data_IF_305563488392
#
_entry.id   IF_305563488392
#
_cell.length_a   1.000
_cell.length_b   1.000
_cell.length_c   1.000
_cell.angle_alpha   90.00
_cell.angle_beta   90.00
_cell.angle_gamma   90.00
#
_symmetry.space_group_name_H-M   'P 1'
#
loop_
_entity.id
_entity.type
_entity.pdbx_description
1 polymer ?
#
# COMPACT_ATOMS: atom_id res chain seq x y z
N UNK A 1 5.84 28.84 12.56
CA UNK A 1 7.14 28.41 12.87
C UNK A 1 7.12 28.25 11.26
N UNK A 2 8.03 29.12 10.72
CA UNK A 2 8.33 28.73 9.28
C UNK A 2 9.87 28.35 9.58
N UNK A 3 10.19 26.53 9.28
CA UNK A 3 11.32 26.07 8.91
C UNK A 3 11.18 25.85 7.80
N UNK A 4 12.70 26.80 6.69
CA UNK A 4 13.25 26.70 5.77
C UNK A 4 14.00 25.29 5.86
N UNK A 5 13.55 24.92 4.81
CA UNK A 5 14.33 22.92 4.63
C UNK A 5 15.51 23.77 3.16
N UNK A 6 16.47 23.59 3.50
CA UNK A 6 17.61 23.67 3.08
C UNK A 6 18.55 22.58 2.10
N UNK A 7 18.18 22.20 1.06
CA UNK A 7 19.12 20.46 0.71
C UNK A 7 20.27 20.96 0.12
N UNK A 8 21.15 20.42 0.71
CA UNK A 8 22.68 20.20 0.07
C UNK A 8 23.20 19.53 -0.51
N UNK A 9 23.48 19.42 -1.94
CA UNK A 9 23.55 18.15 -2.77
C UNK A 9 25.27 17.93 -2.65
N UNK A 10 25.60 17.01 -1.74
CA UNK A 10 27.04 16.71 -1.43
C UNK A 10 27.30 15.32 -2.55
N UNK A 11 27.91 15.22 -3.58
CA UNK A 11 28.34 14.14 -4.69
C UNK A 11 29.57 13.52 -4.03
N UNK A 12 29.22 12.57 -3.45
CA UNK A 12 29.79 11.46 -2.51
C UNK A 12 30.56 10.69 -3.59
N UNK A 13 31.61 9.51 -3.70
CA UNK A 13 32.74 9.13 -4.03
C UNK A 13 32.23 7.66 -3.75
N UNK A 14 31.47 6.77 -3.53
CA UNK A 14 31.09 5.99 -3.52
C UNK A 14 29.73 5.48 -5.09
N UNK A 15 30.08 4.44 -5.47
CA UNK A 15 28.95 4.29 -6.27
C UNK A 15 27.63 4.24 -5.72
N UNK A 16 27.34 5.29 -5.11
CA UNK A 16 25.64 5.28 -4.35
C UNK A 16 24.72 5.27 -5.75
N UNK A 17 23.63 4.65 -5.82
CA UNK A 17 22.99 4.48 -6.77
C UNK A 17 22.20 5.94 -7.44
N UNK A 18 22.55 5.86 -8.92
CA UNK A 18 22.26 7.69 -9.39
C UNK A 18 20.85 7.49 -8.90
N UNK A 19 20.38 8.85 -8.42
CA UNK A 19 19.72 9.53 -8.26
C UNK A 19 18.87 9.75 -9.98
N UNK A 20 17.55 8.54 -9.53
CA UNK A 20 16.69 8.81 -10.72
C UNK A 20 15.92 9.97 -11.53
N UNK A 21 15.87 9.97 -12.62
CA UNK A 21 14.89 11.80 -12.96
C UNK A 21 13.49 11.99 -12.69
N UNK A 22 13.49 10.88 -12.23
CA UNK A 22 11.72 10.96 -11.66
C UNK A 22 11.79 11.65 -10.14
N UNK A 23 12.84 10.50 -9.00
CA UNK A 23 13.02 11.30 -7.81
C UNK A 23 13.19 12.70 -7.64
N UNK A 24 13.75 12.98 -8.53
CA UNK A 24 14.41 14.61 -8.56
C UNK A 24 13.27 15.59 -9.06
N UNK A 25 12.61 14.93 -9.73
CA UNK A 25 11.64 15.69 -10.20
C UNK A 25 10.04 15.41 -9.48
N UNK A 26 9.79 14.64 -7.99
CA UNK A 26 8.85 14.80 -7.54
C UNK A 26 9.31 15.64 -6.47
N UNK A 27 11.22 15.45 -5.76
CA UNK A 27 11.34 16.08 -5.15
C UNK A 27 11.24 17.89 -5.49
N UNK A 28 11.64 18.15 -6.49
CA UNK A 28 11.14 19.57 -7.08
C UNK A 28 9.75 20.04 -7.24
N UNK A 29 8.47 18.99 -7.74
CA UNK A 29 7.85 19.62 -7.22
C UNK A 29 7.02 19.72 -6.04
N UNK A 30 7.81 19.07 -4.83
CA UNK A 30 6.99 19.32 -3.49
C UNK A 30 7.91 20.50 -2.98
N UNK A 31 9.22 20.58 -3.23
CA UNK A 31 9.59 21.88 -3.09
C UNK A 31 8.95 22.87 -3.19
N UNK A 32 8.18 23.03 -4.71
CA UNK A 32 7.37 24.65 -5.18
C UNK A 32 6.07 24.30 -4.45
N UNK A 33 5.66 22.79 -3.89
CA UNK A 33 3.76 23.01 -3.61
C UNK A 33 4.54 23.18 -2.13
N UNK A 34 5.70 22.96 -1.58
CA UNK A 34 5.60 23.20 0.31
C UNK A 34 6.40 24.76 -0.09
N UNK A 35 6.92 25.87 -1.27
CA UNK A 35 6.92 26.82 -0.96
C UNK A 35 5.63 27.81 -0.68
N UNK A 36 4.95 27.50 -1.04
CA UNK A 36 4.02 28.24 -1.63
C UNK A 36 2.85 28.52 -0.10
N UNK A 37 2.55 29.66 0.12
CA UNK A 37 1.47 30.09 1.85
C UNK A 37 0.78 28.52 1.79
N UNK A 38 0.78 28.10 2.83
CA UNK A 38 -0.21 27.44 2.93
C UNK A 38 -1.91 27.45 3.51
N UNK A 39 -2.86 27.14 2.87
CA UNK A 39 -4.01 27.50 2.86
C UNK A 39 -4.65 26.73 4.47
N UNK A 40 -5.48 27.37 5.40
CA UNK A 40 -5.96 27.07 6.84
C UNK A 40 -7.55 26.27 6.59
N UNK A 41 -7.69 25.43 6.69
CA UNK A 41 -8.88 24.79 6.74
C UNK A 41 -9.28 25.03 7.91
N UNK A 42 -10.45 25.98 8.23
CA UNK A 42 -10.99 25.63 10.07
C UNK A 42 -11.72 24.63 10.28
N UNK A 43 -11.51 24.19 11.38
CA UNK A 43 -12.57 22.95 11.87
C UNK A 43 -13.51 23.12 12.23
N UNK A 44 -14.79 23.00 11.76
CA UNK A 44 -16.15 23.60 11.85
C UNK A 44 -16.86 22.41 13.05
N UNK A 45 -17.76 22.99 13.49
CA UNK A 45 -18.57 22.45 14.73
C UNK A 45 -18.85 21.31 14.67
N UNK A 46 -19.23 20.52 13.39
CA UNK A 46 -18.95 19.48 12.30
C UNK A 46 -18.09 18.32 13.27
N UNK A 47 -16.81 18.16 13.67
CA UNK A 47 -16.02 17.87 13.60
C UNK A 47 -15.79 16.96 12.45
N UNK A 48 -16.19 17.25 11.56
CA UNK A 48 -16.10 16.83 9.60
C UNK A 48 -15.54 17.72 9.14
N UNK A 49 -14.33 17.29 8.18
CA UNK A 49 -13.65 17.95 7.02
C UNK A 49 -13.62 16.75 5.57
N UNK A 50 -14.57 17.40 4.90
CA UNK A 50 -14.53 16.30 3.69
C UNK A 50 -14.20 17.34 2.19
N UNK A 51 -12.75 17.63 2.17
CA UNK A 51 -11.98 18.34 1.17
C UNK A 51 -11.64 17.88 0.02
N UNK A 52 -11.54 18.49 -1.53
CA UNK A 52 -10.50 18.13 -2.47
C UNK A 52 -9.31 19.46 -2.09
N UNK A 53 -8.45 18.89 -2.09
CA UNK A 53 -6.78 19.43 -1.98
C UNK A 53 -6.12 19.81 -3.22
N UNK A 54 -6.86 19.36 -4.62
CA UNK A 54 -5.93 19.39 -5.73
C UNK A 54 -4.96 20.38 -6.14
N UNK A 55 -3.71 19.96 -5.67
CA UNK A 55 -2.85 20.95 -6.26
C UNK A 55 -2.50 22.13 -5.02
N UNK A 56 -2.86 21.94 -4.01
CA UNK A 56 -3.30 22.50 -2.81
C UNK A 56 -1.84 22.66 -2.03
N UNK A 57 -1.40 23.35 -0.85
CA UNK A 57 -0.93 22.64 0.48
C UNK A 57 -1.81 23.22 0.97
N UNK A 58 -2.14 22.55 2.30
CA UNK A 58 -3.21 22.73 2.94
C UNK A 58 -2.81 22.36 4.47
N UNK A 59 -3.24 23.38 5.54
CA UNK A 59 -3.10 22.63 6.90
C UNK A 59 -4.36 22.35 7.50
N UNK A 60 -4.91 22.13 8.65
CA UNK A 60 -6.06 21.70 9.34
C UNK A 60 -5.49 21.48 11.14
N UNK A 61 -5.24 22.37 11.55
CA UNK A 61 -5.10 22.51 13.29
C UNK A 61 -6.45 21.79 14.29
N UNK A 62 -6.45 20.45 14.16
CA UNK A 62 -7.33 20.29 14.95
C UNK A 62 -6.96 19.16 16.34
N UNK A 63 -5.66 19.77 17.18
CA UNK A 63 -5.43 18.96 17.99
C UNK A 63 -5.54 18.83 19.36
N UNK A 64 -6.66 19.88 19.29
CA UNK A 64 -7.52 19.65 20.45
C UNK A 64 -9.20 18.55 20.85
N UNK A 65 -9.04 18.35 19.05
CA UNK A 65 -10.69 17.69 19.02
C UNK A 65 -10.54 16.48 18.44
N UNK A 66 -11.94 15.57 18.50
CA UNK A 66 -11.70 14.15 18.07
C UNK A 66 -12.08 14.63 16.68
N UNK A 67 -11.92 14.33 15.28
CA UNK A 67 -12.07 15.10 14.26
C UNK A 67 -11.92 13.90 13.06
N UNK A 68 -12.57 14.06 12.64
CA UNK A 68 -13.12 13.00 11.03
C UNK A 68 -12.50 14.10 9.99
N UNK A 69 -11.19 13.56 9.24
CA UNK A 69 -10.96 14.57 8.03
C UNK A 69 -11.04 13.18 6.95
N UNK A 70 -11.28 14.06 6.04
CA UNK A 70 -11.17 13.15 4.48
C UNK A 70 -10.90 13.94 3.50
N UNK A 71 -10.00 13.77 2.47
CA UNK A 71 -9.06 14.51 1.92
C UNK A 71 -8.91 13.71 0.89
N UNK A 72 -9.32 14.02 -0.41
CA UNK A 72 -8.90 13.90 -1.73
C UNK A 72 -8.03 14.64 -2.86
N UNK A 73 -7.09 14.21 -3.75
CA UNK A 73 -6.27 15.00 -4.75
C UNK A 73 -6.28 14.55 -6.01
N UNK A 74 -6.56 14.98 -7.08
CA UNK A 74 -5.99 14.51 -8.26
C UNK A 74 -5.01 15.03 -8.69
N UNK A 75 -3.34 15.66 -8.21
CA UNK A 75 -2.41 16.20 -8.45
C UNK A 75 -1.92 16.24 -6.85
N UNK A 76 -0.52 16.40 -7.23
CA UNK A 76 0.49 16.39 -6.01
C UNK A 76 -0.34 17.60 -5.33
N UNK A 77 -0.56 17.15 -3.85
CA UNK A 77 -1.02 18.08 -2.93
C UNK A 77 -0.69 18.00 -1.68
N UNK A 78 -0.39 18.65 -0.20
CA UNK A 78 0.63 18.81 0.63
C UNK A 78 -0.77 19.12 1.87
N UNK A 79 -0.66 18.41 2.83
CA UNK A 79 -1.58 18.54 4.51
C UNK A 79 -0.43 18.49 5.09
N UNK A 80 -0.59 19.71 6.07
CA UNK A 80 -0.12 19.57 7.80
C UNK A 80 -1.74 19.59 8.89
N UNK A 81 -1.68 17.75 8.89
CA UNK A 81 -2.95 17.50 9.83
C UNK A 81 -2.82 17.51 11.35
N UNK A 82 -3.42 18.23 12.43
CA UNK A 82 -3.16 17.65 13.52
C UNK A 82 -4.33 17.67 14.31
N UNK A 83 -4.59 16.50 14.89
CA UNK A 83 -6.01 15.60 15.44
C UNK A 83 -5.04 15.20 16.76
N UNK A 84 -6.24 15.43 18.21
CA UNK A 84 -6.57 14.71 19.25
C UNK A 84 -6.40 13.38 18.75
N UNK A 85 -7.90 13.07 18.16
CA UNK A 85 -8.30 11.22 18.23
C UNK A 85 -9.24 11.80 17.24
N UNK A 86 -9.42 10.59 16.32
CA UNK A 86 -10.53 10.26 15.52
C UNK A 86 -10.11 9.61 13.97
N UNK A 87 -10.83 10.03 12.86
CA UNK A 87 -10.23 9.50 11.60
C UNK A 87 -9.55 10.21 10.55
N UNK A 88 -8.70 9.84 9.97
CA UNK A 88 -8.33 10.36 8.68
C UNK A 88 -8.15 9.75 7.67
N UNK A 89 -9.28 9.96 6.33
CA UNK A 89 -9.25 9.40 5.14
C UNK A 89 -8.42 9.89 3.99
N UNK A 90 -7.33 9.31 3.18
CA UNK A 90 -6.87 10.30 2.36
C UNK A 90 -6.85 9.36 1.05
N UNK A 91 -7.00 9.99 0.22
CA UNK A 91 -7.16 9.44 -1.33
C UNK A 91 -6.48 9.89 -2.42
N UNK A 92 -5.26 9.54 -3.22
CA UNK A 92 -4.75 10.37 -4.48
C UNK A 92 -3.39 10.84 -3.56
N UNK A 93 -2.59 11.49 -4.87
CA UNK A 93 -0.93 12.05 -4.15
C UNK A 93 -1.11 13.38 -3.30
N UNK A 94 -0.95 12.34 -2.25
CA UNK A 94 -1.05 13.91 -0.83
C UNK A 94 0.20 13.16 -0.38
N UNK A 95 0.82 14.14 -0.14
CA UNK A 95 1.99 14.28 0.66
C UNK A 95 1.65 14.91 2.37
N UNK A 96 1.05 13.49 3.21
CA UNK A 96 0.71 14.13 4.44
C UNK A 96 1.55 14.11 6.00
N UNK A 97 1.98 15.50 6.58
CA UNK A 97 2.71 15.37 8.02
C UNK A 97 1.26 15.29 9.24
N UNK A 98 1.20 13.94 9.51
CA UNK A 98 -0.23 14.27 10.43
C UNK A 98 0.51 14.10 11.96
N UNK A 99 -0.08 14.63 12.82
CA UNK A 99 0.58 14.99 13.84
C UNK A 99 -1.04 14.67 15.37
N UNK A 100 -0.37 13.27 15.99
CA UNK A 100 -1.75 13.00 16.74
C UNK A 100 -1.30 12.74 18.43
N UNK A 101 -2.14 13.11 19.05
CA UNK A 101 -1.97 12.83 21.04
C UNK A 101 -2.78 11.73 21.07
N UNK A 102 -3.74 11.20 20.78
CA UNK A 102 -4.54 10.27 20.83
C UNK A 102 -4.90 8.95 19.99
N UNK A 103 -6.01 7.73 20.01
CA UNK A 103 -5.84 7.19 19.22
C UNK A 103 -6.61 7.74 17.99
N UNK A 104 -6.08 7.56 16.64
CA UNK A 104 -6.48 7.70 15.77
C UNK A 104 -6.45 6.51 14.37
N UNK A 105 -7.23 6.63 13.95
CA UNK A 105 -7.68 5.53 12.24
C UNK A 105 -6.93 6.28 11.48
N UNK A 106 -5.78 6.24 10.72
CA UNK A 106 -5.56 6.76 9.51
C UNK A 106 -5.72 5.33 8.15
N UNK A 107 -6.32 5.71 7.21
CA UNK A 107 -6.69 5.05 6.03
C UNK A 107 -6.42 5.96 4.61
N UNK A 108 -5.46 5.17 4.28
CA UNK A 108 -4.83 5.50 2.74
C UNK A 108 -5.71 4.64 1.76
N UNK A 109 -6.02 5.78 0.94
CA UNK A 109 -6.52 4.62 -0.18
C UNK A 109 -5.46 4.53 -1.65
N UNK A 110 -4.60 3.57 -2.08
CA UNK A 110 -4.23 3.26 -2.92
C UNK A 110 -5.09 2.83 -4.14
N UNK A 111 -5.04 3.71 -5.15
CA UNK A 111 -5.69 3.67 -6.69
C UNK A 111 -4.36 2.24 -7.38
N UNK A 112 -4.92 1.28 -7.30
CA UNK A 112 -4.78 0.12 -7.58
C UNK A 112 -3.85 0.34 -9.66
N UNK A 113 -4.70 0.94 -10.03
CA UNK A 113 -4.78 1.03 -11.78
C UNK A 113 -3.98 2.09 -12.23
N UNK A 114 -4.10 3.53 -11.15
CA UNK A 114 -3.41 4.48 -11.37
C UNK A 114 -1.73 4.47 -10.84
N UNK A 115 -1.91 3.50 -9.42
CA UNK A 115 -0.68 3.57 -9.37
C UNK A 115 -0.20 4.16 -8.24
N UNK A 116 -1.32 4.89 -8.15
CA UNK A 116 -1.67 6.35 -6.88
C UNK A 116 -1.44 5.93 -5.29
N UNK A 117 -1.02 6.25 -4.77
CA UNK A 117 -1.01 6.79 -2.99
C UNK A 117 -0.75 7.42 -2.35
N UNK A 118 -1.60 8.16 -1.21
CA UNK A 118 -0.95 9.13 -0.34
C UNK A 118 0.36 8.89 0.45
N UNK A 119 1.20 9.44 0.45
CA UNK A 119 2.26 9.24 1.35
C UNK A 119 2.46 9.97 2.78
N UNK A 120 2.45 9.32 3.76
CA UNK A 120 1.98 9.75 5.08
C UNK A 120 3.41 9.85 6.27
N UNK A 121 3.43 10.93 6.32
CA UNK A 121 4.47 11.03 7.12
C UNK A 121 3.72 11.46 9.03
N UNK A 122 3.62 10.15 9.74
CA UNK A 122 2.44 10.29 11.44
C UNK A 122 3.87 10.09 12.41
N UNK A 123 3.62 11.56 13.07
CA UNK A 123 4.54 11.68 14.58
C UNK A 123 3.39 11.79 15.30
N UNK A 124 3.88 11.93 16.90
CA UNK A 124 3.20 12.40 17.94
C UNK A 124 3.13 11.24 19.13
N UNK A 125 2.13 11.54 20.45
CA UNK A 125 2.44 10.67 21.19
C UNK A 125 0.67 9.32 21.16
N UNK A 126 0.19 9.42 20.31
CA UNK A 126 -1.35 9.13 19.89
C UNK A 126 -0.56 7.57 20.11
N UNK A 127 -1.74 6.93 19.80
CA UNK A 127 -2.03 5.12 19.08
C UNK A 127 -2.43 5.22 17.49
N UNK A 128 -1.56 5.28 16.74
CA UNK A 128 -2.38 5.03 15.15
C UNK A 128 -2.59 3.39 14.66
N UNK A 129 -3.84 3.34 14.55
CA UNK A 129 -4.13 2.43 13.58
C UNK A 129 -3.88 2.88 12.22
N UNK A 130 -3.18 2.09 11.37
CA UNK A 130 -2.70 2.49 10.26
C UNK A 130 -3.50 1.91 9.17
N UNK A 131 -4.40 1.66 8.64
CA UNK A 131 -5.09 0.85 7.34
C UNK A 131 -4.55 1.51 6.18
N UNK A 132 -4.44 0.31 5.18
CA UNK A 132 -4.33 0.81 3.84
C UNK A 132 -5.79 -0.01 3.03
N UNK A 133 -6.34 0.31 2.32
CA UNK A 133 -7.50 -0.07 1.11
C UNK A 133 -6.97 0.34 0.00
N UNK A 134 -7.28 -0.83 -0.89
CA UNK A 134 -6.60 -0.48 -2.38
C UNK A 134 -8.18 -0.42 -3.16
N UNK A 135 -8.38 0.43 -3.90
CA UNK A 135 -9.30 0.48 -5.23
C UNK A 135 -9.31 1.29 -5.96
N UNK A 136 -9.45 1.02 -7.42
CA UNK A 136 -9.70 -0.51 -8.01
C UNK A 136 -7.80 -1.50 -7.78
N UNK A 137 -8.31 -2.44 -7.80
CA UNK A 137 -7.15 -3.37 -7.87
C UNK A 137 -5.93 -3.48 -8.70
N UNK A 138 -4.93 -3.69 -8.68
CA UNK A 138 -3.71 -3.43 -9.42
C UNK A 138 -3.89 -4.29 -10.26
N UNK A 139 -3.58 -3.95 -11.71
CA UNK A 139 -3.12 -4.41 -12.75
C UNK A 139 -2.10 -5.68 -12.93
N UNK A 140 -0.99 -5.01 -12.54
CA UNK A 140 0.54 -5.63 -11.70
C UNK A 140 0.91 -5.81 -10.49
N UNK A 141 1.47 -6.47 -10.43
CA UNK A 141 2.73 -6.36 -8.68
C UNK A 141 3.78 -5.14 -8.94
N UNK A 142 3.67 -4.84 -8.22
CA UNK A 142 4.38 -2.95 -7.52
C UNK A 142 4.58 -3.29 -6.19
N UNK A 143 5.92 -2.23 -6.18
CA UNK A 143 6.14 -1.74 -4.73
C UNK A 143 5.44 -0.24 -4.93
N UNK A 144 4.92 -0.01 -3.50
CA UNK A 144 4.50 1.14 -2.87
C UNK A 144 4.71 2.00 -1.55
N UNK A 145 5.25 2.66 -1.85
CA UNK A 145 5.42 3.49 -0.48
C UNK A 145 4.65 4.71 0.29
N UNK A 146 3.81 4.20 1.22
CA UNK A 146 3.28 4.90 1.78
C UNK A 146 3.47 5.74 2.71
N UNK A 147 4.43 5.52 3.46
CA UNK A 147 4.79 6.91 4.60
C UNK A 147 6.19 5.81 5.94
N UNK A 148 5.71 6.67 7.07
CA UNK A 148 6.62 6.40 8.15
C UNK A 148 5.39 6.79 9.15
N UNK A 149 5.98 6.15 10.47
CA UNK A 149 5.08 6.25 11.26
C UNK A 149 6.28 6.15 12.74
N UNK A 150 6.25 7.36 13.79
CA UNK A 150 7.36 7.56 13.87
C UNK A 150 6.44 7.73 15.54
N UNK A 151 5.61 6.96 16.25
CA UNK A 151 5.03 6.97 17.34
C UNK A 151 5.71 5.57 18.38
N UNK A 152 5.85 5.89 19.77
CA UNK A 152 5.81 4.86 20.40
C UNK A 152 5.03 3.67 20.39
N UNK A 153 4.29 3.92 20.07
CA UNK A 153 3.00 2.78 20.03
C UNK A 153 2.06 2.43 18.67
N UNK A 154 2.48 2.07 17.73
CA UNK A 154 1.87 1.60 16.23
C UNK A 154 0.92 0.49 16.46
N UNK A 155 -0.03 0.61 15.52
CA UNK A 155 -0.33 -0.73 15.14
C UNK A 155 -0.67 -0.82 13.02
N UNK A 156 0.20 -1.27 13.20
CA UNK A 156 -0.09 -1.19 11.28
C UNK A 156 -0.94 -2.51 10.94
N UNK A 157 -2.19 -2.25 10.01
CA UNK A 157 -2.84 -3.68 9.78
C UNK A 157 -3.18 -2.84 8.04
N UNK A 158 -2.81 -4.11 7.35
CA UNK A 158 -2.87 -4.03 5.92
C UNK A 158 -3.18 -4.90 5.27
N UNK A 159 -4.18 -4.87 4.56
CA UNK A 159 -4.73 -6.04 3.96
C UNK A 159 -3.33 -6.71 2.87
N UNK A 160 -2.72 -6.33 2.72
CA UNK A 160 -1.22 -6.59 1.67
C UNK A 160 -0.06 -6.90 2.67
N UNK A 161 0.76 -7.41 2.13
CA UNK A 161 1.95 -7.83 2.55
C UNK A 161 2.75 -6.56 2.32
N UNK A 162 3.36 -5.94 3.59
CA UNK A 162 4.42 -4.76 3.79
C UNK A 162 5.30 -5.30 4.33
N UNK A 163 6.71 -4.06 4.25
CA UNK A 163 7.91 -4.54 4.62
C UNK A 163 8.81 -3.34 4.99
N UNK A 164 9.72 -2.63 5.38
CA UNK A 164 10.47 -1.41 5.71
C UNK A 164 11.52 -1.25 4.32
N UNK A 165 11.65 -0.70 3.71
CA UNK A 165 12.10 -0.02 2.66
C UNK A 165 13.97 -0.85 2.42
N UNK A 166 14.25 -0.98 1.59
CA UNK A 166 15.74 -1.05 1.65
C UNK A 166 16.36 -1.09 0.59
N UNK A 167 17.60 -1.02 0.97
CA UNK A 167 18.46 -0.02 -0.02
C UNK A 167 18.24 0.05 -1.65
N UNK A 168 17.87 -0.93 -2.55
CA UNK A 168 17.76 -1.49 -3.78
C UNK A 168 16.27 -1.52 -4.27
N UNK A 169 15.34 -1.06 -2.89
CA UNK A 169 13.41 -1.05 -3.12
C UNK A 169 13.55 0.51 -4.40
N UNK A 170 12.76 0.19 -5.04
CA UNK A 170 12.63 0.93 -5.65
C UNK A 170 11.05 0.86 -6.20
N UNK A 171 9.72 1.52 -6.65
CA UNK A 171 8.80 1.64 -6.76
C UNK A 171 7.84 2.60 -7.02
N UNK A 172 6.45 2.67 -6.58
CA UNK A 172 5.65 3.93 -6.45
C UNK A 172 5.75 4.95 -5.15
N UNK A 173 5.42 5.85 -5.56
CA UNK A 173 5.30 7.25 -4.47
C UNK A 173 4.29 8.48 -5.18
N UNK A 174 3.56 8.67 -4.36
CA UNK A 174 2.59 9.81 -4.96
C UNK A 174 2.33 9.83 -6.29
N UNK A 175 2.19 8.84 -7.14
CA UNK A 175 2.11 8.28 -7.89
C UNK A 175 2.80 8.52 -8.93
N UNK A 176 4.25 8.68 -8.76
CA UNK A 176 5.75 8.98 -9.49
C UNK A 176 6.15 7.49 -9.51
N UNK A 177 6.74 7.14 -10.79
CA UNK A 177 7.33 5.72 -10.52
C UNK A 177 8.81 5.96 -10.61
N UNK A 178 9.68 4.88 -10.26
CA UNK A 178 11.21 5.08 -10.71
C UNK A 178 11.72 5.41 -9.14
N UNK A 179 10.85 5.93 -8.00
CA UNK A 179 11.26 6.10 -7.11
C UNK A 179 12.49 5.35 -5.78
N UNK A 180 13.74 5.63 -5.72
CA UNK A 180 14.67 5.11 -4.95
C UNK A 180 13.93 5.40 -3.76
N UNK A 181 13.53 4.29 -2.57
CA UNK A 181 13.36 4.58 -1.02
C UNK A 181 14.22 5.20 -0.53
N UNK A 182 15.43 4.68 -0.52
CA UNK A 182 16.81 4.85 0.14
C UNK A 182 16.82 6.86 0.21
N UNK A 183 17.15 6.93 -1.37
CA UNK A 183 17.29 8.43 -1.71
C UNK A 183 16.13 9.02 -0.88
N UNK A 184 15.15 8.68 -1.31
CA UNK A 184 14.19 9.60 -0.72
C UNK A 184 14.11 9.61 0.93
N UNK A 185 14.42 8.64 1.61
CA UNK A 185 14.97 8.72 3.32
C UNK A 185 16.33 10.00 3.61
N UNK A 186 17.25 9.79 3.06
CA UNK A 186 18.01 10.37 2.87
C UNK A 186 17.85 12.14 2.62
N UNK A 187 17.37 12.54 1.52
CA UNK A 187 16.57 13.50 1.40
C UNK A 187 15.76 14.02 2.26
N UNK A 188 15.01 13.02 3.21
CA UNK A 188 14.05 13.87 4.31
C UNK A 188 15.04 13.97 5.69
N UNK A 189 15.92 13.32 5.82
CA UNK A 189 16.40 13.06 6.83
C UNK A 189 17.69 14.04 7.45
N UNK A 190 17.44 15.10 6.96
CA UNK A 190 18.36 16.27 7.28
C UNK A 190 17.78 16.62 8.68
N UNK A 191 16.57 16.12 8.98
CA UNK A 191 16.62 16.41 11.27
C UNK A 191 17.49 15.16 11.51
N UNK A 192 18.13 14.64 11.23
CA UNK A 192 19.12 13.88 12.00
C UNK A 192 18.35 12.45 12.94
N UNK A 193 17.62 12.15 12.17
CA UNK A 193 16.95 10.99 13.10
C UNK A 193 17.13 9.74 11.60
N UNK A 194 18.13 8.94 12.45
CA UNK A 194 18.38 7.88 11.42
C UNK A 194 17.50 6.28 11.30
N UNK A 195 16.44 6.65 11.95
CA UNK A 195 15.36 5.35 12.13
C UNK A 195 14.06 5.96 12.00
N UNK A 196 14.06 6.53 10.76
CA UNK A 196 12.69 6.67 10.15
C UNK A 196 12.42 5.73 8.99
N UNK A 197 11.77 4.82 9.20
CA UNK A 197 11.53 2.89 8.23
C UNK A 197 10.42 3.65 7.88
N UNK A 198 10.81 3.68 6.30
CA UNK A 198 10.00 3.80 5.28
C UNK A 198 9.13 2.35 4.84
N UNK A 199 7.56 2.41 5.13
CA UNK A 199 6.38 1.62 4.99
C UNK A 199 6.55 1.43 3.48
N UNK A 200 6.61 0.30 3.02
CA UNK A 200 6.40 0.00 1.70
C UNK A 200 5.80 -1.20 1.32
N UNK A 201 4.81 -1.26 0.57
CA UNK A 201 3.61 -2.69 0.01
C UNK A 201 3.53 -3.31 -1.11
N UNK A 202 3.31 -4.36 -0.93
CA UNK A 202 3.56 -5.21 -2.13
C UNK A 202 1.92 -4.99 -2.67
N UNK A 203 1.89 -4.42 -3.88
CA UNK A 203 0.35 -4.35 -4.05
C UNK A 203 0.22 -5.23 -5.39
N UNK A 204 -0.21 -6.39 -5.20
CA UNK A 204 -0.43 -7.57 -6.14
C UNK A 204 -1.54 -7.41 -6.79
N UNK A 205 -1.74 -7.52 -8.15
CA UNK A 205 -2.47 -8.28 -8.76
C UNK A 205 -3.36 -9.13 -8.89
N UNK A 206 -4.85 -8.73 -9.32
CA UNK A 206 -5.83 -9.69 -8.85
C UNK A 206 -5.72 -10.86 -9.22
N UNK A 207 -5.15 -11.15 -10.50
CA UNK A 207 -4.95 -12.08 -11.23
C UNK A 207 -4.20 -13.00 -10.55
N UNK A 208 -3.48 -12.72 -9.70
CA UNK A 208 -2.61 -13.76 -8.82
C UNK A 208 -3.20 -14.70 -7.33
N UNK A 209 -4.65 -14.81 -7.84
CA UNK A 209 -5.37 -16.08 -8.01
C UNK A 209 -4.89 -16.88 -8.64
N UNK A 210 -3.97 -17.48 -8.99
CA UNK A 210 -3.33 -18.44 -9.41
C UNK A 210 -4.56 -19.74 -9.66
N UNK A 211 -4.95 -19.61 -10.88
CA UNK A 211 -6.09 -19.92 -11.43
C UNK A 211 -5.89 -21.44 -11.19
N UNK A 212 -6.78 -22.06 -9.73
CA UNK A 212 -6.60 -23.33 -9.51
C UNK A 212 -7.08 -24.25 -10.43
N UNK A 213 -7.96 -23.78 -11.26
CA UNK A 213 -8.85 -24.81 -12.12
C UNK A 213 -8.27 -25.51 -12.94
N UNK A 214 -6.57 -25.35 -13.35
CA UNK A 214 -5.97 -26.43 -13.87
C UNK A 214 -5.56 -27.69 -12.95
N UNK A 215 -5.53 -27.41 -11.64
CA UNK A 215 -5.56 -28.51 -10.40
C UNK A 215 -6.89 -29.72 -10.52
N UNK A 216 -7.91 -28.07 -10.89
CA UNK A 216 -9.47 -29.27 -10.64
C UNK A 216 -9.79 -29.80 -11.86
N UNK A 217 -9.29 -29.43 -12.83
CA UNK A 217 -9.49 -30.21 -14.21
C UNK A 217 -8.29 -31.29 -13.97
N UNK A 218 -7.73 -31.10 -13.83
CA UNK A 218 -6.24 -32.52 -13.23
C UNK A 218 -6.64 -33.18 -12.63
N UNK A 219 -7.34 -33.18 -11.49
CA UNK A 219 -7.88 -34.14 -10.55
C UNK A 219 -9.32 -34.85 -11.28
N UNK A 220 -9.91 -33.99 -11.55
CA UNK A 220 -11.21 -34.66 -12.44
C UNK A 220 -11.19 -36.28 -13.29
N UNK A 221 -10.22 -35.50 -14.57
CA UNK A 221 -9.65 -36.25 -15.12
C UNK A 221 -8.73 -37.76 -14.55
N UNK A 222 -8.30 -37.68 -13.82
CA UNK A 222 -7.50 -38.80 -13.25
C UNK A 222 -8.54 -39.93 -12.31
N UNK A 223 -9.58 -39.01 -11.71
CA UNK A 223 -10.98 -40.03 -10.75
C UNK A 223 -11.84 -40.73 -12.36
N UNK A 224 -12.35 -40.30 -13.43
CA UNK A 224 -12.77 -40.75 -14.49
C UNK A 224 -11.82 -41.57 -15.23
N UNK A 225 -10.56 -41.75 -15.55
CA UNK A 225 -10.03 -42.81 -15.88
C UNK A 225 -9.80 -44.11 -14.93
N UNK A 226 -9.95 -43.49 -13.36
CA UNK A 226 -9.56 -45.03 -12.42
C UNK A 226 -10.87 -46.14 -12.46
N UNK A 227 -11.97 -45.00 -12.52
CA UNK A 227 -13.86 -45.55 -12.42
C UNK A 227 -13.36 -46.14 -14.00
N UNK A 228 -13.41 -46.12 -15.50
CA UNK A 228 -13.34 -47.25 -16.42
C UNK A 228 -12.91 -47.90 -16.12
N UNK A 229 -10.80 -47.83 -15.49
CA UNK A 229 -10.30 -49.22 -15.70
C UNK A 229 -11.03 -49.85 -14.33
N UNK A 230 -11.63 -49.85 -13.21
CA UNK A 230 -12.50 -50.49 -12.97
C UNK A 230 -13.74 -51.05 -12.77
N UNK A 231 -14.49 -50.41 -13.62
CA UNK A 231 -15.12 -50.81 -14.64
C UNK A 231 -15.27 -52.00 -15.17
N UNK A 232 -14.25 -51.61 -16.06
CA UNK A 232 -13.98 -52.84 -17.12
C UNK A 232 -13.05 -54.19 -16.30
N UNK A 233 -12.32 -54.07 -15.61
CA UNK A 233 -11.83 -54.80 -14.25
C UNK A 233 -13.14 -55.62 -14.17
N UNK A 234 -14.02 -55.05 -13.47
CA UNK A 234 -15.22 -55.87 -12.72
C UNK A 234 -16.15 -56.37 -14.08
N UNK A 235 -16.10 -55.98 -15.38
CA UNK A 235 -16.87 -56.92 -16.16
C UNK A 235 -16.07 -58.24 -17.01
N UNK A 236 -14.71 -57.94 -16.71
CA UNK A 236 -13.79 -58.62 -17.61
C UNK A 236 -13.85 -60.46 -16.14
N UNK A 237 -14.12 -59.88 -14.78
CA UNK A 237 -13.81 -61.14 -13.80
C UNK A 237 -15.41 -61.63 -14.16
N UNK A 238 -16.12 -60.53 -14.10
CA UNK A 238 -18.03 -61.34 -13.61
C UNK A 238 -17.92 -62.04 -15.06
N UNK A 239 -17.63 -61.77 -16.78
CA UNK A 239 -17.51 -62.64 -17.59
C UNK A 239 -16.63 -64.37 -17.45
N UNK A 240 -15.45 -63.63 -17.22
CA UNK A 240 -14.54 -65.59 -16.55
C UNK A 240 -15.32 -66.01 -15.09
N UNK A 241 -16.01 -65.52 -14.56
CA UNK A 241 -16.70 -66.55 -13.35
C UNK A 241 -17.94 -67.16 -13.99
N UNK A 242 -18.46 -66.74 -15.05
CA UNK A 242 -19.47 -67.43 -15.73
C UNK A 242 -19.05 -68.68 -16.62
N UNK A 243 -18.01 -68.85 -17.00
CA UNK A 243 -17.35 -69.82 -17.32
C UNK A 243 -17.09 -71.34 -17.01
N UNK A 244 -17.28 -71.46 -15.57
CA UNK A 244 -16.44 -72.28 -14.77
C UNK A 244 -17.78 -73.30 -13.80
N UNK A 245 -18.88 -72.64 -13.68
CA UNK A 245 -20.40 -73.04 -13.22
C UNK A 245 -21.64 -73.80 -14.47
N UNK A 246 -20.74 -74.39 -15.45
CA UNK A 246 -21.86 -75.05 -15.67
C UNK A 246 -21.40 -77.06 -16.57
N UNK A 247 -20.74 -77.59 -15.50
CA UNK A 247 -20.98 -79.42 -15.73
C UNK A 247 -20.88 -79.70 -14.41
N UNK A 248 -21.94 -80.04 -14.20
CA UNK A 248 -22.33 -81.11 -13.12
C UNK A 248 -24.35 -81.30 -13.80
N UNK A 249 -23.87 -82.95 -13.87
CA UNK A 249 -25.12 -83.81 -14.75
C UNK A 249 -24.90 -84.49 -16.32
N UNK A 250 -24.22 -85.26 -16.29
CA UNK A 250 -24.51 -86.99 -16.25
C UNK A 250 -23.09 -87.51 -16.11
#
# INVERSE_FOLDING_TARGET
>A
MNSSFSIHFLCCATPKPCSTTDTQSLIEEIKTLTSSSPTTITVPESLEISEDISGKFVMIDGTKNDLNVRLTADRLSSAGIGVKSGSISLKGPILADIFISGDTTITIELDGERKQAPYVQIKGTGKPTFKLVTSPKPNSNYYVCVGTVLTPSSNINFDSEYHYANTNDVGYMLGYDGINFELWDDLLSDTGTSNNKLIVVDAKSSDSKKNMMPIIIGVVVAVVVVIIIVVVVVVVVMKKKKKDTSSGQH
#
